data_IF_766692880848
#
_entry.id   IF_766692880848
#
_cell.length_a   1.000
_cell.length_b   1.000
_cell.length_c   1.000
_cell.angle_alpha   90.00
_cell.angle_beta   90.00
_cell.angle_gamma   90.00
#
_symmetry.space_group_name_H-M   'P 1'
#
loop_
_entity.id
_entity.type
_entity.pdbx_description
1 polymer ?
#
# COMPACT_ATOMS: atom_id res chain seq x y z
N UNK A 1 -1.52 9.90 -7.04
CA UNK A 1 -1.20 9.81 -5.88
C UNK A 1 -0.31 11.44 -5.23
N UNK A 2 -0.39 10.96 -3.91
CA UNK A 2 0.59 11.85 -3.32
C UNK A 2 1.55 11.46 -1.99
N UNK A 3 2.19 11.37 -1.71
CA UNK A 3 3.35 10.44 -0.65
C UNK A 3 4.13 11.62 0.20
N UNK A 4 4.20 11.14 1.10
CA UNK A 4 4.68 11.94 2.39
C UNK A 4 5.54 10.48 3.16
N UNK A 5 6.85 10.69 3.53
CA UNK A 5 7.43 9.47 3.86
C UNK A 5 8.73 10.53 4.92
N UNK A 6 9.19 9.71 6.14
CA UNK A 6 9.53 9.95 7.05
C UNK A 6 10.60 9.03 7.48
N UNK A 7 11.78 9.23 7.84
CA UNK A 7 12.70 8.04 8.10
C UNK A 7 13.36 8.10 9.74
N UNK A 8 13.31 7.35 10.19
CA UNK A 8 14.08 7.43 11.92
C UNK A 8 14.99 7.32 11.50
N UNK A 9 16.11 7.24 12.26
CA UNK A 9 18.20 6.89 12.06
C UNK A 9 17.94 5.91 12.84
N UNK A 10 18.14 4.75 13.16
CA UNK A 10 18.72 3.96 13.94
C UNK A 10 19.72 4.62 14.57
N UNK A 11 19.57 4.61 16.31
CA UNK A 11 20.78 4.71 17.27
C UNK A 11 22.58 4.02 17.45
N UNK A 12 22.59 3.11 16.48
CA UNK A 12 23.66 2.27 16.33
C UNK A 12 24.16 1.66 14.40
N UNK A 13 23.92 2.95 13.84
CA UNK A 13 24.94 2.40 12.49
C UNK A 13 23.57 1.52 11.83
N UNK A 14 24.11 0.80 10.65
CA UNK A 14 23.31 0.10 9.67
C UNK A 14 22.68 -0.87 10.35
N UNK A 15 21.63 -1.34 10.12
CA UNK A 15 20.82 -2.39 10.86
C UNK A 15 19.22 -2.29 9.84
N UNK A 16 18.29 -2.52 10.87
CA UNK A 16 16.85 -2.30 10.80
C UNK A 16 16.02 -1.10 10.76
N UNK A 17 15.65 -0.17 10.59
CA UNK A 17 14.88 1.50 10.54
C UNK A 17 13.34 1.09 10.51
N UNK A 18 12.96 2.01 11.28
CA UNK A 18 11.25 2.89 11.23
C UNK A 18 10.91 3.59 10.21
N UNK A 19 10.51 3.60 9.56
CA UNK A 19 9.62 4.57 8.51
C UNK A 19 8.49 4.76 8.82
N UNK A 20 7.92 5.79 8.32
CA UNK A 20 6.38 5.90 8.49
C UNK A 20 6.28 6.98 7.40
N UNK A 21 5.02 6.37 6.76
CA UNK A 21 4.42 7.02 5.10
C UNK A 21 3.33 7.57 5.31
N UNK A 22 3.03 8.37 4.54
CA UNK A 22 1.63 8.69 4.06
C UNK A 22 1.14 9.00 3.32
N UNK A 23 -0.08 8.54 3.00
CA UNK A 23 -0.31 8.38 0.90
C UNK A 23 -1.90 8.87 1.24
N UNK A 24 -2.24 9.93 0.24
CA UNK A 24 -2.86 10.38 -0.57
C UNK A 24 -3.96 9.88 -2.26
N UNK A 25 -4.84 9.10 -2.04
CA UNK A 25 -5.05 8.53 -3.41
C UNK A 25 -5.96 9.74 -3.63
N UNK A 26 -5.60 10.22 -4.88
CA UNK A 26 -6.50 11.32 -5.53
C UNK A 26 -6.96 10.91 -6.37
N UNK A 27 -7.22 9.81 -6.73
CA UNK A 27 -8.18 9.37 -8.09
C UNK A 27 -9.60 9.75 -7.20
N UNK A 28 -10.45 10.07 -8.17
CA UNK A 28 -12.42 10.01 -7.95
C UNK A 28 -12.70 8.51 -7.28
N UNK A 29 -12.22 8.06 -8.72
CA UNK A 29 -13.21 6.36 -8.93
C UNK A 29 -12.18 5.21 -8.45
N UNK A 30 -10.82 5.06 -8.67
CA UNK A 30 -10.50 4.12 -8.33
C UNK A 30 -9.72 3.69 -7.04
N UNK A 31 -9.37 2.90 -6.41
CA UNK A 31 -8.67 2.77 -5.24
C UNK A 31 -7.24 2.46 -5.56
N UNK A 32 -6.57 2.85 -4.84
CA UNK A 32 -4.30 2.35 -5.29
C UNK A 32 -4.65 0.65 -3.75
N UNK A 33 -3.58 0.21 -4.80
CA UNK A 33 -3.16 -0.77 -3.73
C UNK A 33 -1.70 -1.00 -3.50
N UNK A 34 -1.19 -0.59 -2.30
CA UNK A 34 0.26 -0.23 -2.13
C UNK A 34 1.08 -1.98 -2.48
N UNK A 35 1.34 -2.20 -3.21
CA UNK A 35 1.99 -4.23 -3.16
C UNK A 35 3.31 -3.97 -2.41
N UNK A 36 4.33 -3.73 -2.41
CA UNK A 36 5.79 -3.32 -2.43
C UNK A 36 6.46 -2.24 -2.04
N UNK A 37 7.40 -1.84 -1.22
CA UNK A 37 8.18 -0.61 -1.15
C UNK A 37 9.74 -0.89 -1.21
N UNK A 38 10.47 -0.67 -1.98
CA UNK A 38 11.96 -0.95 -2.65
C UNK A 38 12.81 -0.14 -2.73
N UNK A 39 13.69 0.14 -2.52
CA UNK A 39 15.11 0.87 -2.73
C UNK A 39 16.75 -0.02 -2.66
N UNK A 40 17.46 1.08 -3.17
CA UNK A 40 18.98 0.38 -3.58
C UNK A 40 19.79 0.46 -1.99
N UNK A 41 19.07 0.91 -0.88
CA UNK A 41 19.35 1.09 0.36
C UNK A 41 19.28 0.27 1.50
N UNK A 42 18.44 -0.85 1.10
CA UNK A 42 17.39 -1.66 2.04
C UNK A 42 17.37 -3.21 1.24
N UNK A 43 17.70 -4.06 2.61
CA UNK A 43 17.32 -5.82 1.67
C UNK A 43 15.50 -5.46 1.59
N UNK A 44 14.62 -5.33 2.31
CA UNK A 44 13.43 -5.31 2.15
C UNK A 44 12.49 -4.20 3.31
N UNK A 45 11.19 -4.22 2.90
CA UNK A 45 10.42 -2.82 3.67
C UNK A 45 8.92 -4.19 4.08
N UNK A 46 8.70 -4.18 5.16
CA UNK A 46 7.69 -4.78 6.03
C UNK A 46 6.68 -3.74 6.50
N UNK A 47 5.30 -3.75 5.73
CA UNK A 47 4.43 -2.80 6.09
C UNK A 47 3.32 -3.04 7.04
N UNK A 48 3.34 -2.63 8.16
CA UNK A 48 2.06 -2.93 9.27
C UNK A 48 1.25 -1.79 9.07
N UNK A 49 -0.34 -2.35 9.98
CA UNK A 49 -1.52 -2.24 10.13
C UNK A 49 -1.33 -1.03 11.83
N UNK A 50 -2.49 -0.77 12.22
CA UNK A 50 -2.99 0.25 13.26
C UNK A 50 -2.66 -1.10 14.12
N UNK A 51 -2.41 -1.63 14.16
CA UNK A 51 -2.50 -3.02 15.32
C UNK A 51 -1.06 -3.60 15.26
N UNK A 52 -0.03 -3.01 14.45
CA UNK A 52 1.06 -3.61 14.41
C UNK A 52 1.38 -5.00 13.89
N UNK A 53 0.68 -5.83 13.20
CA UNK A 53 0.51 -6.88 12.26
C UNK A 53 0.82 -6.50 11.00
N UNK A 54 1.92 -7.29 10.26
CA UNK A 54 2.51 -7.54 9.06
C UNK A 54 1.19 -7.60 8.07
N UNK A 55 0.95 -6.69 7.29
CA UNK A 55 -0.22 -6.50 5.78
C UNK A 55 1.28 -6.72 4.86
N UNK A 56 0.07 -7.86 3.70
CA UNK A 56 1.16 -7.87 2.77
C UNK A 56 0.88 -6.89 1.83
N UNK A 57 -0.72 -6.22 1.61
CA UNK A 57 -0.78 -4.80 0.97
C UNK A 57 -1.83 -4.09 2.02
N UNK A 58 -1.64 -2.68 1.16
CA UNK A 58 -2.38 -1.26 1.57
C UNK A 58 -3.04 -1.00 0.89
N UNK A 59 -4.61 -0.89 0.60
CA UNK A 59 -5.25 -0.14 -0.04
C UNK A 59 -5.83 0.95 0.88
N UNK A 60 -6.09 1.95 -0.38
CA UNK A 60 -6.38 3.27 -0.11
C UNK A 60 -7.31 3.31 -1.01
N UNK A 61 -8.92 3.37 -0.58
CA UNK A 61 -9.94 4.32 -1.23
C UNK A 61 -9.73 5.56 -1.98
N UNK A 62 -10.54 5.84 -3.28
CA UNK A 62 -10.89 6.59 -3.76
C UNK A 62 -10.90 8.32 -2.87
N UNK A 63 -10.26 8.89 -3.21
CA UNK A 63 -10.25 10.31 -2.10
C UNK A 63 -9.51 10.22 -0.76
N UNK A 64 -9.38 8.82 -0.38
CA UNK A 64 -9.17 8.88 0.77
C UNK A 64 -7.44 8.89 0.91
N UNK A 65 -7.20 9.83 2.31
CA UNK A 65 -5.63 9.63 2.61
C UNK A 65 -5.83 9.01 4.09
N UNK A 66 -4.80 8.25 4.00
CA UNK A 66 -4.24 7.11 4.99
C UNK A 66 -3.09 7.95 5.84
N UNK A 67 -2.77 7.74 6.97
CA UNK A 67 -1.32 8.38 7.54
C UNK A 67 -0.77 7.48 8.34
N UNK A 68 0.50 8.33 8.58
CA UNK A 68 1.39 7.45 9.71
C UNK A 68 1.42 5.84 9.91
N UNK A 69 1.28 5.85 8.02
CA UNK A 69 1.52 3.83 8.24
C UNK A 69 2.88 3.32 8.67
N UNK A 70 3.44 2.46 10.01
CA UNK A 70 4.78 2.41 10.02
C UNK A 70 5.00 1.01 9.38
N UNK A 71 6.30 1.52 8.53
CA UNK A 71 7.14 0.61 7.81
C UNK A 71 8.24 0.48 8.74
N UNK A 72 8.62 -1.06 8.39
CA UNK A 72 10.55 -1.62 9.04
C UNK A 72 10.92 -1.81 7.54
N UNK A 73 12.23 -1.36 7.56
CA UNK A 73 13.59 -1.39 6.47
C UNK A 73 14.11 -2.61 7.39
N UNK A 74 14.82 -3.34 6.60
CA UNK A 74 15.27 -4.72 7.15
C UNK A 74 17.04 -3.97 6.43
N UNK A 75 17.96 -4.28 7.11
CA UNK A 75 19.44 -4.30 6.00
C UNK A 75 19.63 -3.35 5.60
N UNK A 76 19.13 -2.04 6.01
CA UNK A 76 19.52 -0.53 5.69
C UNK A 76 21.23 -0.40 5.91
N UNK A 77 21.97 -0.13 4.60
CA UNK A 77 23.16 0.69 5.02
C UNK A 77 22.95 1.41 5.69
N UNK A 78 23.74 1.80 6.39
CA UNK A 78 24.00 3.43 6.92
C UNK A 78 24.35 4.52 6.14
N UNK A 79 24.81 4.30 4.71
CA UNK A 79 24.87 5.09 3.89
C UNK A 79 23.81 6.06 3.65
N UNK A 80 22.47 5.57 4.38
CA UNK A 80 21.30 6.22 3.95
C UNK A 80 21.16 7.00 4.98
N UNK A 81 21.87 7.16 5.95
CA UNK A 81 22.12 8.48 6.85
C UNK A 81 23.05 10.16 6.73
N UNK A 82 23.78 9.48 5.67
CA UNK A 82 24.84 10.67 5.33
C UNK A 82 24.43 11.57 4.69
N UNK A 83 23.46 11.34 3.32
CA UNK A 83 22.36 12.33 2.02
C UNK A 83 21.38 13.07 3.10
N UNK A 84 20.81 14.23 2.93
CA UNK A 84 19.81 14.45 2.60
C UNK A 84 18.48 13.96 2.42
N UNK A 85 18.28 12.87 1.31
CA UNK A 85 17.28 12.41 0.14
C UNK A 85 17.84 11.16 -0.30
N UNK A 86 16.65 10.14 -0.30
CA UNK A 86 17.19 8.75 -0.61
C UNK A 86 15.69 8.69 -1.39
N UNK A 87 15.64 7.84 -2.39
CA UNK A 87 15.01 7.21 -3.46
C UNK A 87 13.96 6.22 -3.20
N UNK A 88 13.18 6.04 -2.66
CA UNK A 88 12.37 4.77 -2.98
C UNK A 88 11.08 4.58 -3.84
N UNK A 89 10.87 3.77 -3.87
CA UNK A 89 9.90 2.94 -4.82
C UNK A 89 8.84 2.55 -4.24
N UNK A 90 7.69 2.74 -4.94
CA UNK A 90 6.99 2.04 -4.72
C UNK A 90 5.88 1.35 -5.43
N UNK A 91 5.86 0.08 -5.36
CA UNK A 91 5.03 -0.67 -6.66
C UNK A 91 3.36 -0.63 -5.98
N UNK A 92 3.10 -0.01 -7.22
CA UNK A 92 1.38 0.18 -6.78
C UNK A 92 0.33 -0.24 -7.91
N UNK A 93 -0.69 -1.01 -7.33
CA UNK A 93 -1.29 -1.08 -8.72
C UNK A 93 -2.72 -0.06 -7.99
N UNK A 94 -3.56 0.38 -9.11
CA UNK A 94 -4.64 0.89 -9.47
C UNK A 94 -5.85 0.35 -9.57
N UNK A 95 -6.74 0.38 -9.02
CA UNK A 95 -7.94 -1.11 -9.14
C UNK A 95 -7.56 -1.89 -8.02
N UNK A 96 -8.78 -3.07 -7.59
CA UNK A 96 -8.81 -4.07 -7.21
C UNK A 96 -8.90 -5.08 -7.84
N UNK A 97 -8.33 -6.15 -7.73
CA UNK A 97 -8.17 -7.84 -8.30
C UNK A 97 -9.58 -8.24 -8.73
N UNK A 98 -10.08 -8.60 -10.03
CA UNK A 98 -11.50 -8.95 -10.24
C UNK A 98 -11.45 -10.19 -9.64
N UNK A 99 -12.35 -10.22 -8.50
CA UNK A 99 -12.73 -11.04 -7.79
C UNK A 99 -13.29 -12.30 -8.67
N UNK A 100 -12.60 -13.60 -9.22
CA UNK A 100 -13.79 -14.81 -9.65
C UNK A 100 -15.47 -14.44 -9.67
N UNK A 101 -16.13 -14.92 -10.47
CA UNK A 101 -17.51 -14.53 -10.29
C UNK A 101 -17.81 -16.21 -9.19
N UNK A 102 -17.81 -15.92 -7.93
CA UNK A 102 -19.07 -16.71 -7.34
C UNK A 102 -20.05 -16.91 -8.11
N UNK A 103 -19.97 -18.41 -8.62
CA UNK A 103 -21.43 -19.42 -9.65
C UNK A 103 -22.53 -18.27 -8.91
N UNK A 104 -23.43 -18.07 -8.94
CA UNK A 104 -24.70 -17.59 -7.85
C UNK A 104 -25.47 -19.49 -8.01
N UNK A 105 -25.00 -19.35 -6.90
CA UNK A 105 -25.90 -20.70 -6.33
C UNK A 105 -27.50 -20.84 -6.62
N UNK A 106 -27.88 -21.30 -7.72
CA UNK A 106 -29.48 -21.34 -8.03
C UNK A 106 -30.13 -21.85 -7.80
N UNK A 107 -30.51 -20.99 -5.94
CA UNK A 107 -31.08 -21.38 -5.10
C UNK A 107 -32.83 -21.77 -5.15
N UNK A 108 -33.06 -22.21 -6.05
CA UNK A 108 -35.16 -22.50 -6.29
C UNK A 108 -35.63 -20.96 -5.33
N UNK A 109 -36.63 -20.51 -6.30
CA UNK A 109 -37.71 -19.78 -5.56
C UNK A 109 -37.99 -18.99 -5.59
N UNK A 110 -39.08 -17.81 -6.22
CA UNK A 110 -39.82 -17.33 -5.38
C UNK A 110 -39.64 -15.55 -5.98
N UNK A 111 -40.69 -14.88 -6.69
CA UNK A 111 -41.18 -13.72 -7.10
C UNK A 111 -40.88 -12.50 -5.99
N UNK A 112 -40.29 -12.84 -5.19
CA UNK A 112 -39.95 -11.71 -3.70
C UNK A 112 -38.75 -11.84 -2.88
N UNK A 113 -37.59 -12.32 -4.04
CA UNK A 113 -36.28 -12.36 -3.37
C UNK A 113 -35.86 -10.54 -3.62
N UNK A 114 -35.31 -9.75 -2.40
CA UNK A 114 -35.04 -8.76 -2.61
C UNK A 114 -33.74 -8.88 -3.03
N UNK A 115 -33.35 -8.00 -4.04
CA UNK A 115 -32.30 -8.06 -4.59
C UNK A 115 -31.05 -8.55 -3.95
N UNK A 116 -30.11 -9.47 -4.27
CA UNK A 116 -28.70 -9.54 -3.35
C UNK A 116 -28.28 -8.42 -4.02
N UNK A 117 -27.49 -7.25 -3.00
CA UNK A 117 -26.35 -6.82 -3.17
C UNK A 117 -25.01 -7.68 -3.20
N UNK A 118 -25.20 -7.51 -5.13
CA UNK A 118 -24.37 -8.23 -5.30
C UNK A 118 -22.84 -7.24 -4.61
N UNK A 119 -22.23 -8.25 -4.32
CA UNK A 119 -20.58 -7.56 -3.23
C UNK A 119 -19.83 -7.07 -4.23
N UNK A 120 -20.39 -5.48 -4.07
CA UNK A 120 -19.31 -4.79 -5.53
C UNK A 120 -18.11 -5.73 -6.10
N UNK A 121 -17.98 -6.07 -7.68
CA UNK A 121 -17.25 -6.61 -8.25
C UNK A 121 -15.63 -5.55 -8.44
N UNK A 122 -14.58 -6.27 -7.86
CA UNK A 122 -13.53 -5.41 -8.40
C UNK A 122 -13.49 -4.74 -9.47
N UNK A 123 -13.27 -3.17 -9.65
CA UNK A 123 -13.11 -2.76 -10.93
C UNK A 123 -12.00 -3.23 -11.65
N UNK A 124 -12.05 -3.63 -12.59
CA UNK A 124 -11.43 -4.37 -14.01
C UNK A 124 -10.41 -3.45 -14.22
N UNK A 125 -9.80 -2.71 -13.81
CA UNK A 125 -9.07 -1.14 -14.95
C UNK A 125 -7.58 -1.73 -13.71
N UNK A 126 -7.06 -2.81 -13.65
CA UNK A 126 -6.03 -3.10 -13.20
C UNK A 126 -4.53 -2.57 -13.72
N UNK A 127 -3.49 -1.53 -13.40
CA UNK A 127 -3.10 -1.05 -14.25
C UNK A 127 -1.60 -0.58 -12.67
N UNK A 128 -0.43 -1.47 -12.78
CA UNK A 128 0.41 -1.35 -12.15
C UNK A 128 1.40 0.18 -12.77
N UNK A 129 1.91 0.67 -11.64
CA UNK A 129 2.87 1.62 -11.49
C UNK A 129 3.98 1.50 -10.95
N UNK A 130 4.93 2.08 -10.79
CA UNK A 130 6.07 2.43 -9.86
C UNK A 130 6.00 4.18 -9.82
N UNK A 131 5.95 4.32 -8.57
CA UNK A 131 5.89 5.49 -8.05
C UNK A 131 7.46 5.91 -7.14
N UNK A 132 8.38 6.80 -7.46
CA UNK A 132 9.43 7.40 -7.01
C UNK A 132 9.15 8.32 -6.03
N UNK A 133 10.09 8.62 -4.79
CA UNK A 133 9.68 9.46 -4.23
C UNK A 133 10.93 10.04 -3.39
N UNK A 134 11.08 10.43 -2.76
CA UNK A 134 12.40 11.07 -2.15
C UNK A 134 12.03 11.35 -0.68
N UNK A 135 12.46 10.44 -0.02
CA UNK A 135 12.14 10.33 1.46
C UNK A 135 13.52 11.45 2.01
N UNK A 136 12.83 12.25 3.24
CA UNK A 136 13.49 13.08 3.72
C UNK A 136 13.75 12.19 5.64
N UNK A 137 15.28 12.84 6.07
CA UNK A 137 15.79 12.60 7.39
C UNK A 137 15.24 13.55 8.35
#
# INVERSE_FOLDING_TARGET
MMVEAFLDRPDSGAGDSNAVISISNLHASDPLVLLDITGENFESATIYNENNEEIDQLVIQPGERVYNIPVMLNGVDSSVFDDSTYDFNFFVRRGLEAMEPVEAIEGAGGLFSGGIKAREAGIPNEDEYIVNFAIRN
#
